data_IF_784942805116
#
_entry.id   IF_784942805116
#
_cell.length_a   1.000
_cell.length_b   1.000
_cell.length_c   1.000
_cell.angle_alpha   90.00
_cell.angle_beta   90.00
_cell.angle_gamma   90.00
#
_symmetry.space_group_name_H-M   'P 1'
#
loop_
_entity.id
_entity.type
_entity.pdbx_description
1 polymer ?
#
# COMPACT_ATOMS: atom_id res chain seq x y z
N UNK A 1 27.59 3.45 29.32
CA UNK A 1 26.84 3.60 28.88
C UNK A 1 26.54 2.41 28.06
N UNK A 2 25.71 1.38 28.16
CA UNK A 2 25.57 0.35 27.71
C UNK A 2 25.15 -0.08 25.92
N UNK A 3 25.34 -0.20 24.83
CA UNK A 3 24.67 -0.35 23.64
C UNK A 3 24.45 -1.80 23.73
N UNK A 4 22.86 -1.71 24.09
CA UNK A 4 22.45 -2.98 23.50
C UNK A 4 22.25 -3.25 22.00
N UNK A 5 23.46 -3.77 21.58
CA UNK A 5 23.25 -4.45 19.97
C UNK A 5 21.86 -4.99 19.93
N UNK A 6 20.97 -4.23 19.14
CA UNK A 6 19.73 -4.97 18.78
C UNK A 6 20.22 -6.67 17.77
N UNK A 7 19.75 -7.99 18.38
CA UNK A 7 19.99 -8.82 17.49
C UNK A 7 19.70 -8.67 16.12
N UNK A 8 19.94 -7.84 15.11
CA UNK A 8 19.77 -8.14 13.48
C UNK A 8 19.83 -9.37 13.51
N UNK A 9 18.64 -9.58 13.14
CA UNK A 9 18.85 -11.40 12.55
C UNK A 9 19.72 -11.53 11.44
N UNK A 10 21.00 -11.68 11.15
CA UNK A 10 21.42 -12.08 9.93
C UNK A 10 20.86 -13.34 9.54
N UNK A 11 20.07 -13.25 8.33
CA UNK A 11 19.34 -13.97 7.67
C UNK A 11 20.36 -15.11 7.20
N UNK A 12 20.96 -15.79 8.14
CA UNK A 12 22.23 -17.02 7.66
C UNK A 12 21.75 -17.53 6.20
N UNK A 13 22.24 -17.44 5.06
CA UNK A 13 22.29 -17.98 4.05
C UNK A 13 21.23 -19.83 4.22
N UNK A 14 19.97 -19.15 3.64
CA UNK A 14 19.28 -21.03 4.04
C UNK A 14 18.35 -20.81 2.26
N UNK A 15 19.26 -22.30 1.99
CA UNK A 15 19.36 -22.51 0.76
C UNK A 15 17.95 -22.98 0.48
N UNK A 16 16.82 -22.18 0.55
CA UNK A 16 15.66 -22.83 0.09
C UNK A 16 14.80 -21.73 -0.39
N UNK A 17 14.94 -22.38 -2.10
CA UNK A 17 13.94 -21.49 -3.30
C UNK A 17 12.87 -20.82 -2.96
N UNK A 18 12.58 -20.50 -1.84
CA UNK A 18 11.24 -19.84 -1.50
C UNK A 18 11.16 -18.34 -0.74
N UNK A 19 11.02 -17.58 -1.76
CA UNK A 19 10.99 -16.25 -1.28
C UNK A 19 10.37 -15.86 0.14
N UNK A 20 11.17 -15.50 0.70
CA UNK A 20 10.73 -14.56 1.96
C UNK A 20 9.42 -13.95 2.10
N UNK A 21 8.32 -15.08 2.95
CA UNK A 21 7.17 -14.39 2.48
C UNK A 21 6.99 -13.21 4.03
N UNK A 22 6.93 -11.69 3.96
CA UNK A 22 6.71 -11.14 5.00
C UNK A 22 5.32 -10.64 5.39
N UNK A 23 4.38 -11.19 4.76
CA UNK A 23 3.41 -11.42 4.80
C UNK A 23 2.56 -12.85 5.84
N UNK A 24 1.85 -12.90 6.98
CA UNK A 24 1.48 -14.02 7.17
C UNK A 24 -0.27 -14.41 6.69
N UNK A 25 0.01 -15.44 6.33
CA UNK A 25 -1.07 -16.06 5.40
C UNK A 25 -2.78 -16.05 5.82
N UNK A 26 -2.35 -15.51 7.70
CA UNK A 26 -3.47 -15.65 8.25
C UNK A 26 -4.18 -14.35 8.20
N UNK A 27 -3.47 -13.14 8.02
CA UNK A 27 -3.52 -11.99 7.70
C UNK A 27 -4.13 -11.94 6.37
N UNK A 28 -3.45 -12.13 5.16
CA UNK A 28 -3.67 -12.08 3.36
C UNK A 28 -5.43 -12.47 3.89
N UNK A 29 -5.55 -14.00 4.64
CA UNK A 29 -7.31 -14.50 4.52
C UNK A 29 -7.87 -13.30 5.21
N UNK A 30 -7.52 -13.13 6.39
CA UNK A 30 -7.98 -12.08 6.83
C UNK A 30 -8.89 -10.80 6.41
N UNK A 31 -7.51 -10.07 5.67
CA UNK A 31 -8.14 -9.14 5.11
C UNK A 31 -8.94 -9.49 3.63
N UNK A 32 -8.76 -10.33 3.23
CA UNK A 32 -9.42 -10.51 1.91
C UNK A 32 -11.34 -10.81 2.19
N UNK A 33 -10.94 -12.27 3.05
CA UNK A 33 -12.22 -12.60 3.84
C UNK A 33 -13.46 -11.71 4.28
N UNK A 34 -12.95 -10.50 4.94
CA UNK A 34 -13.23 -9.03 5.60
C UNK A 34 -13.69 -8.19 4.62
N UNK A 35 -12.76 -7.90 3.22
CA UNK A 35 -13.34 -6.96 2.38
C UNK A 35 -14.25 -7.79 1.16
N UNK A 36 -14.31 -9.53 1.06
CA UNK A 36 -14.99 -10.04 0.28
C UNK A 36 -16.26 -10.30 0.68
N UNK A 37 -16.72 -10.31 2.15
CA UNK A 37 -17.90 -10.76 2.94
C UNK A 37 -18.66 -9.18 2.77
N UNK A 38 -17.97 -7.97 3.44
CA UNK A 38 -18.44 -6.22 2.92
C UNK A 38 -19.03 -6.60 1.52
N UNK A 39 -18.09 -6.53 0.45
CA UNK A 39 -18.54 -6.72 -0.86
C UNK A 39 -19.40 -7.25 -1.45
N UNK A 40 -19.68 -8.84 -1.39
CA UNK A 40 -21.06 -9.49 -0.99
C UNK A 40 -22.32 -8.90 -0.43
N UNK A 41 -22.09 -8.88 0.42
CA UNK A 41 -23.10 -7.94 1.55
C UNK A 41 -23.56 -6.74 0.90
N UNK A 42 -22.59 -5.57 0.73
CA UNK A 42 -23.29 -4.70 -0.27
C UNK A 42 -24.02 -5.32 -1.51
N UNK A 43 -23.21 -5.89 -2.02
CA UNK A 43 -24.18 -6.51 -3.41
C UNK A 43 -25.34 -6.90 -3.29
N UNK A 44 -25.46 -7.92 -2.14
CA UNK A 44 -26.99 -8.60 -1.77
C UNK A 44 -27.73 -7.20 -1.23
N UNK A 45 -27.13 -6.02 -0.75
CA UNK A 45 -28.34 -4.98 -0.21
C UNK A 45 -28.45 -4.33 -1.62
N UNK A 46 -27.32 -3.74 -2.30
CA UNK A 46 -27.78 -3.27 -3.59
C UNK A 46 -28.72 -3.34 -4.46
N UNK A 47 -28.49 -4.86 -4.49
CA UNK A 47 -30.28 -5.55 -5.42
C UNK A 47 -31.21 -5.37 -4.81
N UNK A 48 -31.32 -5.93 -3.30
CA UNK A 48 -32.20 -5.27 -2.38
C UNK A 48 -33.13 -4.08 -2.10
N UNK A 49 -32.08 -3.22 -2.07
CA UNK A 49 -32.43 -1.85 -1.69
C UNK A 49 -33.33 -1.07 -3.28
N UNK A 50 -34.53 -0.25 -2.59
CA UNK A 50 -34.98 0.63 -3.17
C UNK A 50 -34.91 2.32 -2.65
N UNK A 51 -35.02 3.13 -3.60
CA UNK A 51 -34.83 4.45 -3.10
C UNK A 51 -33.70 5.22 -3.43
N UNK A 52 -33.28 6.19 -2.83
CA UNK A 52 -31.78 7.21 -3.05
C UNK A 52 -30.81 6.18 -2.63
N UNK A 53 -30.76 5.67 -1.56
CA UNK A 53 -29.58 4.85 -0.73
C UNK A 53 -28.96 3.39 -1.87
N UNK A 54 -29.58 3.22 -2.55
CA UNK A 54 -29.07 2.44 -3.99
C UNK A 54 -27.59 2.84 -4.23
N UNK A 55 -27.77 4.03 -5.25
CA UNK A 55 -25.84 4.47 -5.59
C UNK A 55 -25.40 3.94 -4.24
N UNK A 56 -25.32 4.46 -3.02
CA UNK A 56 -24.26 4.58 -2.46
C UNK A 56 -23.85 3.12 -1.79
N UNK A 57 -24.58 2.38 -1.66
CA UNK A 57 -25.02 1.08 -1.71
C UNK A 57 -23.61 0.63 -2.37
N UNK A 58 -24.25 0.45 -3.82
CA UNK A 58 -23.20 0.27 -4.85
C UNK A 58 -21.82 0.66 -4.90
N UNK A 59 -21.94 2.41 -4.22
CA UNK A 59 -20.31 2.85 -4.15
C UNK A 59 -19.67 1.68 -3.70
N UNK A 60 -20.08 1.86 -2.19
CA UNK A 60 -19.36 0.71 -1.20
C UNK A 60 -19.36 -0.96 -1.52
N UNK A 61 -20.26 -1.77 -2.61
CA UNK A 61 -20.00 -2.51 -2.83
C UNK A 61 -18.43 -2.38 -4.21
N UNK A 62 -18.60 -1.57 -5.18
CA UNK A 62 -17.18 -1.20 -5.90
C UNK A 62 -16.17 -0.80 -5.11
N UNK A 63 -15.87 -0.12 -3.92
CA UNK A 63 -14.89 0.09 -3.22
C UNK A 63 -14.45 -0.96 -2.42
N UNK A 64 -15.24 -1.88 -1.54
CA UNK A 64 -14.38 -3.33 -1.17
C UNK A 64 -13.85 -4.03 -2.36
N UNK A 65 -14.92 -4.08 -3.46
CA UNK A 65 -14.48 -5.21 -4.63
C UNK A 65 -13.09 -4.69 -4.94
N UNK A 66 -13.10 -3.68 -4.97
CA UNK A 66 -11.46 -2.53 -5.45
C UNK A 66 -10.53 -3.07 -4.82
N UNK A 67 -10.59 -2.96 -3.91
CA UNK A 67 -10.06 -3.63 -2.10
C UNK A 67 -9.25 -4.73 -2.23
N UNK A 68 -10.46 -5.64 -2.65
CA UNK A 68 -10.56 -7.11 -2.66
C UNK A 68 -8.99 -7.25 -4.18
N UNK A 69 -9.48 -6.39 -5.48
CA UNK A 69 -8.42 -6.59 -6.96
C UNK A 69 -7.16 -6.60 -6.56
N UNK A 70 -6.72 -4.91 -5.27
CA UNK A 70 -5.44 -4.69 -5.07
C UNK A 70 -5.16 -5.76 -3.94
N UNK A 71 -5.91 -6.29 -3.07
CA UNK A 71 -5.16 -7.14 -2.07
C UNK A 71 -4.76 -8.61 -2.52
N UNK A 72 -5.21 -8.94 -4.18
CA UNK A 72 -4.89 -10.30 -4.14
C UNK A 72 -3.34 -10.08 -4.55
N UNK A 73 -2.77 -9.04 -5.80
CA UNK A 73 -1.39 -9.51 -6.17
C UNK A 73 -0.50 -8.78 -5.13
N UNK A 74 -1.27 -7.93 -4.37
CA UNK A 74 -0.31 -7.33 -2.92
C UNK A 74 0.26 -8.35 -1.60
N UNK A 75 -0.85 -9.50 -1.15
CA UNK A 75 -0.62 -9.70 -0.31
C UNK A 75 -1.04 -11.88 -0.47
N UNK A 76 -1.43 -12.04 -1.49
CA UNK A 76 -1.43 -13.49 -1.98
C UNK A 76 -0.45 -13.90 -2.98
N UNK A 77 -0.22 -13.07 -4.41
CA UNK A 77 0.10 -14.11 -5.61
C UNK A 77 1.96 -13.75 -4.96
N UNK A 78 2.26 -15.26 -5.29
CA UNK A 78 3.71 -15.14 -4.76
C UNK A 78 4.80 -14.00 -5.88
N UNK A 79 5.47 -13.61 -5.33
CA UNK A 79 6.33 -12.33 -6.11
C UNK A 79 7.14 -13.34 -6.63
N UNK A 80 7.67 -12.56 -7.79
CA UNK A 80 8.24 -13.53 -8.99
C UNK A 80 9.86 -12.31 -9.08
N UNK A 81 10.96 -12.84 -8.87
CA UNK A 81 12.14 -12.19 -9.58
C UNK A 81 11.67 -11.81 -10.58
N UNK A 82 12.27 -10.49 -10.86
CA UNK A 82 12.17 -10.16 -12.55
C UNK A 82 13.68 -9.21 -13.23
N UNK A 83 13.95 -9.24 -13.82
CA UNK A 83 14.92 -8.48 -14.23
C UNK A 83 14.14 -6.31 -14.35
N UNK A 84 14.63 -5.96 -13.79
CA UNK A 84 14.50 -4.21 -13.67
C UNK A 84 15.28 -3.61 -14.76
N UNK A 85 14.05 -2.62 -15.15
CA UNK A 85 14.32 -1.79 -16.12
C UNK A 85 15.18 -0.82 -15.57
N UNK A 86 16.44 -0.67 -16.69
CA UNK A 86 17.68 0.32 -16.55
C UNK A 86 17.13 1.32 -17.04
N UNK A 87 17.61 2.58 -16.62
CA UNK A 87 17.57 3.99 -17.41
C UNK A 87 19.13 4.04 -18.10
N UNK A 88 19.23 4.96 -19.25
CA UNK A 88 20.21 5.39 -19.52
C UNK A 88 21.48 5.87 -18.30
N UNK A 89 20.90 6.37 -17.33
CA UNK A 89 22.03 6.30 -16.54
C UNK A 89 22.21 5.52 -15.21
N UNK A 90 22.08 4.38 -15.38
CA UNK A 90 22.39 2.83 -14.73
C UNK A 90 21.48 3.17 -13.74
N UNK A 91 20.96 3.87 -13.72
CA UNK A 91 19.37 3.96 -12.75
C UNK A 91 18.03 2.80 -13.08
N UNK A 92 18.56 1.85 -11.77
CA UNK A 92 17.61 0.58 -11.84
C UNK A 92 15.89 1.15 -11.20
N UNK A 93 15.03 1.09 -11.75
CA UNK A 93 13.49 1.37 -11.09
C UNK A 93 12.58 0.03 -11.37
N UNK A 94 12.30 0.38 -9.85
CA UNK A 94 11.20 -0.52 -9.66
C UNK A 94 10.13 0.72 -9.08
N UNK A 95 8.45 -0.05 -9.87
CA UNK A 95 7.28 0.51 -9.95
C UNK A 95 6.26 -0.56 -9.34
N UNK A 96 5.45 -0.03 -8.32
CA UNK A 96 4.49 -0.82 -8.12
C UNK A 96 3.23 -0.59 -8.89
N UNK A 97 2.58 -2.50 -9.07
CA UNK A 97 1.67 -3.03 -10.02
C UNK A 97 0.54 -1.68 -10.23
N UNK A 98 0.36 -1.70 -11.86
CA UNK A 98 -0.79 -0.53 -12.19
C UNK A 98 -2.20 -1.50 -11.37
N UNK A 99 -2.11 -2.52 -11.68
CA UNK A 99 -3.48 -3.05 -11.02
C UNK A 99 -3.99 -2.91 -9.89
N UNK A 100 -2.71 -2.70 -9.09
CA UNK A 100 -2.95 -2.10 -7.52
C UNK A 100 -3.32 -0.86 -7.52
N UNK A 101 -2.40 0.19 -8.37
CA UNK A 101 -2.98 1.20 -8.42
C UNK A 101 -4.04 1.73 -8.47
N UNK A 102 -4.70 1.33 -9.84
CA UNK A 102 -5.72 1.42 -10.40
C UNK A 102 -7.17 1.22 -9.44
N UNK A 103 -6.78 0.08 -9.06
CA UNK A 103 -7.67 -0.80 -8.15
C UNK A 103 -7.97 0.20 -6.57
N UNK A 104 -6.95 1.26 -6.64
CA UNK A 104 -6.87 1.66 -4.89
C UNK A 104 -7.35 3.34 -5.40
N UNK A 105 -6.85 3.28 -6.57
CA UNK A 105 -7.68 4.70 -7.33
C UNK A 105 -9.33 4.32 -7.38
N UNK A 106 -10.06 3.51 -7.75
CA UNK A 106 -11.22 2.79 -8.07
C UNK A 106 -11.93 3.04 -6.87
N UNK A 107 -11.64 2.65 -5.47
CA UNK A 107 -11.57 2.25 -4.17
C UNK A 107 -12.27 3.34 -3.73
N UNK A 108 -11.21 4.66 -3.77
CA UNK A 108 -11.47 5.94 -3.18
C UNK A 108 -12.33 6.93 -4.23
N UNK A 109 -12.51 6.89 -5.16
CA UNK A 109 -13.88 7.12 -5.81
C UNK A 109 -14.68 7.02 -5.57
N UNK A 110 -14.89 5.90 -5.76
CA UNK A 110 -16.24 5.03 -5.24
C UNK A 110 -16.37 5.73 -3.98
N UNK A 111 -15.69 5.44 -2.58
CA UNK A 111 -16.10 6.06 -1.38
C UNK A 111 -16.23 7.65 -1.42
N UNK A 112 -15.62 8.54 -2.26
CA UNK A 112 -15.83 9.99 -2.01
C UNK A 112 -17.51 10.03 -2.94
N UNK A 113 -17.44 8.79 -3.77
CA UNK A 113 -19.25 9.15 -4.53
C UNK A 113 -20.15 8.71 -3.82
N UNK A 114 -19.70 7.65 -2.49
CA UNK A 114 -20.53 7.97 -1.42
C UNK A 114 -20.82 8.12 -0.36
N UNK A 115 -19.63 9.39 -0.08
CA UNK A 115 -19.92 10.06 0.95
C UNK A 115 -20.50 11.61 0.65
N UNK A 116 -20.53 11.75 -0.79
CA UNK A 116 -21.31 12.80 -1.09
C UNK A 116 -22.87 12.59 -1.47
N UNK A 117 -22.99 11.30 -2.06
CA UNK A 117 -24.52 10.79 -2.14
C UNK A 117 -25.32 10.63 -0.69
N UNK A 118 -24.19 10.16 0.40
CA UNK A 118 -24.72 10.31 1.86
C UNK A 118 -25.15 11.50 2.48
N UNK A 119 -24.01 12.65 2.38
CA UNK A 119 -24.08 13.89 2.14
C UNK A 119 -25.23 14.66 1.91
N UNK A 120 -25.43 14.06 0.80
CA UNK A 120 -26.79 14.93 -0.33
C UNK A 120 -28.37 14.68 0.51
N UNK A 121 -28.05 12.98 0.61
CA UNK A 121 -29.34 12.55 1.41
C UNK A 121 -29.55 13.09 2.50
N UNK A 122 -28.55 12.91 3.46
CA UNK A 122 -28.81 14.13 4.87
C UNK A 122 -29.32 15.36 4.61
N UNK A 123 -29.19 16.09 3.67
CA UNK A 123 -29.80 17.36 3.63
C UNK A 123 -30.85 17.33 2.96
N UNK A 124 -31.18 16.33 2.08
CA UNK A 124 -32.69 16.48 1.07
C UNK A 124 -33.53 15.50 1.88
N UNK A 125 -33.37 14.30 2.63
CA UNK A 125 -34.24 13.49 2.84
C UNK A 125 -33.41 12.88 4.34
N UNK A 126 -33.00 13.45 5.79
CA UNK A 126 -32.44 12.96 6.39
C UNK A 126 -33.05 11.89 6.91
N UNK A 127 -34.60 11.61 7.11
CA UNK A 127 -35.75 10.49 7.48
C UNK A 127 -35.66 9.39 6.75
N UNK A 128 -34.70 9.41 5.43
CA UNK A 128 -34.42 8.31 4.87
C UNK A 128 -33.23 7.65 5.29
N UNK A 129 -32.22 8.29 6.52
CA UNK A 129 -30.92 7.54 7.17
C UNK A 129 -31.64 7.02 8.37
N UNK A 130 -31.63 5.65 8.03
CA UNK A 130 -31.93 4.71 9.24
C UNK A 130 -30.66 4.97 10.42
N UNK A 131 -29.67 5.34 10.32
CA UNK A 131 -28.22 5.07 11.28
C UNK A 131 -27.66 6.77 11.03
N UNK A 132 -28.11 7.83 11.43
CA UNK A 132 -27.76 9.04 11.38
C UNK A 132 -26.21 9.82 11.72
N UNK A 133 -26.03 8.93 12.95
CA UNK A 133 -24.21 8.85 13.56
C UNK A 133 -23.68 8.40 12.39
N UNK A 134 -23.71 6.83 11.84
CA UNK A 134 -22.80 6.43 10.83
C UNK A 134 -22.54 7.05 9.46
N UNK A 135 -23.83 7.86 9.13
CA UNK A 135 -23.75 9.00 8.07
C UNK A 135 -22.97 9.64 8.30
N UNK A 136 -23.01 10.53 9.88
CA UNK A 136 -22.24 11.53 9.97
C UNK A 136 -20.54 11.33 10.39
N UNK A 137 -20.40 10.17 11.16
CA UNK A 137 -19.00 9.32 10.66
C UNK A 137 -18.45 8.96 9.00
N UNK A 138 -19.19 8.80 8.38
CA UNK A 138 -19.17 8.57 6.85
C UNK A 138 -18.55 9.41 6.49
N UNK A 139 -19.70 11.03 6.64
CA UNK A 139 -18.91 12.25 5.75
C UNK A 139 -17.53 12.91 6.58
N UNK A 140 -17.59 12.93 7.69
CA UNK A 140 -16.33 13.15 8.54
C UNK A 140 -15.01 12.54 8.26
N UNK A 141 -15.11 10.93 7.92
CA UNK A 141 -13.87 10.50 7.50
C UNK A 141 -13.85 10.60 5.89
N UNK A 142 -14.16 10.69 5.17
CA UNK A 142 -14.02 11.63 3.84
C UNK A 142 -13.80 12.92 3.85
N UNK A 143 -13.75 13.63 4.59
CA UNK A 143 -13.45 14.83 4.99
C UNK A 143 -11.93 15.05 5.58
N UNK A 144 -11.67 14.16 6.30
CA UNK A 144 -10.65 13.68 6.81
C UNK A 144 -9.58 13.09 6.18
N UNK A 145 -9.88 12.55 4.63
CA UNK A 145 -9.21 11.94 3.80
C UNK A 145 -9.35 12.72 2.78
N UNK A 146 -9.87 14.33 2.22
CA UNK A 146 -9.38 14.91 1.54
C UNK A 146 -7.77 15.07 1.34
N UNK A 147 -7.03 15.45 2.00
CA UNK A 147 -5.65 15.39 2.52
C UNK A 147 -4.79 14.55 1.28
N UNK A 148 -5.43 13.21 1.53
CA UNK A 148 -4.82 11.94 0.74
C UNK A 148 -5.49 12.03 -0.67
N UNK A 149 -6.85 12.67 -0.79
CA UNK A 149 -7.28 13.10 -2.24
C UNK A 149 -6.31 13.69 -2.70
N UNK A 150 -5.80 14.70 -2.41
CA UNK A 150 -4.72 15.81 -3.12
C UNK A 150 -3.53 15.32 -3.39
N UNK A 151 -3.26 14.14 -2.92
CA UNK A 151 -1.97 13.04 -2.98
C UNK A 151 -2.39 12.56 -4.19
N UNK A 152 -3.56 12.03 -4.02
CA UNK A 152 -3.71 10.97 -4.94
C UNK A 152 -3.88 11.22 -6.39
N UNK A 153 -4.40 12.18 -6.53
CA UNK A 153 -4.35 13.19 -7.61
C UNK A 153 -3.36 13.85 -8.16
N UNK A 154 -2.32 14.53 -7.62
CA UNK A 154 -0.82 14.37 -7.43
C UNK A 154 0.11 13.52 -7.71
N UNK A 155 -0.43 12.49 -7.87
CA UNK A 155 0.49 11.12 -8.28
C UNK A 155 1.15 10.56 -6.94
N UNK A 156 0.99 11.32 -5.70
CA UNK A 156 2.15 10.53 -5.05
C UNK A 156 1.39 9.66 -3.86
N UNK A 157 0.22 9.16 -4.54
CA UNK A 157 -0.45 8.07 -3.41
C UNK A 157 -0.36 6.85 -4.14
N UNK A 158 -0.35 7.03 -5.23
CA UNK A 158 -0.25 5.07 -6.10
C UNK A 158 0.97 5.45 -7.00
N UNK A 159 2.06 6.41 -6.94
CA UNK A 159 3.05 5.75 -7.98
C UNK A 159 4.16 5.01 -6.86
N UNK A 160 4.29 4.27 -6.37
CA UNK A 160 5.35 3.56 -5.17
C UNK A 160 6.62 3.13 -6.44
N UNK A 161 7.57 3.92 -6.00
CA UNK A 161 8.82 4.23 -6.88
C UNK A 161 9.99 3.81 -5.86
N UNK A 162 11.06 2.99 -6.07
CA UNK A 162 12.03 2.91 -5.73
C UNK A 162 13.09 3.11 -6.65
N UNK A 163 13.74 3.85 -6.81
CA UNK A 163 14.74 4.29 -8.00
C UNK A 163 15.81 3.76 -7.24
N UNK A 164 17.09 2.87 -7.67
CA UNK A 164 18.41 2.72 -7.30
C UNK A 164 19.34 3.23 -8.46
N UNK A 165 19.49 4.34 -8.21
CA UNK A 165 20.83 4.80 -9.18
C UNK A 165 22.84 4.27 -8.96
N UNK A 166 23.60 4.70 -9.43
CA UNK A 166 24.55 4.59 -8.84
C UNK A 166 25.27 5.89 -8.17
N UNK A 167 24.13 7.01 -8.11
CA UNK A 167 24.89 8.23 -7.54
C UNK A 167 24.01 8.47 -5.75
N UNK A 168 21.96 8.24 -6.22
CA UNK A 168 21.51 8.00 -5.28
C UNK A 168 20.13 7.08 -5.07
N UNK A 169 19.65 6.59 -4.19
CA UNK A 169 18.76 5.98 -3.86
C UNK A 169 17.64 6.99 -3.52
N UNK A 170 16.46 6.72 -4.37
CA UNK A 170 15.17 7.55 -4.01
C UNK A 170 14.09 6.54 -4.13
N UNK A 171 13.40 6.92 -2.90
CA UNK A 171 12.34 6.16 -2.15
C UNK A 171 10.66 7.04 -2.59
N UNK A 172 9.58 6.84 -2.97
CA UNK A 172 8.66 7.52 -3.33
C UNK A 172 7.56 6.48 -2.70
N UNK A 173 7.04 7.03 -1.66
CA UNK A 173 5.92 6.13 -0.86
C UNK A 173 4.68 6.71 -0.76
N UNK A 174 3.62 6.24 -0.11
CA UNK A 174 2.57 7.15 0.10
C UNK A 174 2.19 8.08 1.08
N UNK A 175 3.44 8.43 2.01
CA UNK A 175 3.86 9.94 2.94
C UNK A 175 5.34 9.88 2.41
N UNK A 176 6.21 9.38 2.26
CA UNK A 176 7.71 9.37 2.36
C UNK A 176 7.69 9.72 0.32
N UNK A 177 8.85 10.39 0.57
CA UNK A 177 9.66 11.33 -0.62
C UNK A 177 10.80 11.60 -0.08
N UNK A 178 11.98 10.54 -0.32
CA UNK A 178 12.82 10.63 0.23
C UNK A 178 13.97 10.06 -1.01
N UNK A 179 15.36 11.06 -0.68
CA UNK A 179 16.41 10.38 -1.82
C UNK A 179 17.77 10.89 -0.87
N UNK A 180 18.35 9.68 -0.82
CA UNK A 180 19.65 9.36 0.13
C UNK A 180 21.16 9.22 -1.32
N UNK A 181 21.94 9.97 -0.88
CA UNK A 181 23.08 9.84 -1.23
C UNK A 181 23.78 8.66 -1.68
N UNK A 182 23.92 7.89 -2.61
CA UNK A 182 24.73 6.22 -2.55
C UNK A 182 25.43 5.74 -1.81
N UNK A 183 26.49 6.91 -1.29
CA UNK A 183 27.81 6.91 -0.85
C UNK A 183 27.00 6.71 1.04
N UNK A 184 25.91 7.16 1.42
CA UNK A 184 25.55 7.12 2.65
C UNK A 184 24.62 5.95 2.62
N UNK A 185 24.61 4.88 1.55
CA UNK A 185 23.05 3.74 1.77
C UNK A 185 24.65 2.56 1.85
N UNK A 186 24.47 1.99 3.25
CA UNK A 186 24.80 0.91 3.13
C UNK A 186 24.47 -0.38 2.89
N UNK A 187 23.21 -0.90 2.23
CA UNK A 187 22.14 -1.82 1.73
C UNK A 187 21.10 -1.66 2.52
N UNK A 188 20.44 -2.63 2.83
CA UNK A 188 18.78 -2.67 3.76
C UNK A 188 18.93 -3.77 4.73
N UNK A 189 18.00 -3.65 5.79
CA UNK A 189 17.50 -4.18 6.64
C UNK A 189 16.00 -4.72 6.19
N UNK A 190 16.05 -6.11 6.71
CA UNK A 190 14.21 -6.88 6.43
C UNK A 190 13.75 -6.51 7.42
N UNK A 191 12.65 -6.25 8.24
CA UNK A 191 11.66 -5.73 8.65
C UNK A 191 10.28 -7.15 9.11
N UNK A 192 9.99 -8.08 9.51
CA UNK A 192 9.22 -8.94 9.65
C UNK A 192 8.26 -7.82 10.12
N UNK A 193 7.83 -6.95 10.61
CA UNK A 193 6.38 -6.63 11.80
C UNK A 193 7.12 -5.20 11.42
N UNK A 194 5.45 -4.35 11.21
CA UNK A 194 5.50 -3.05 11.33
C UNK A 194 6.48 -2.33 11.52
N UNK A 195 6.52 -1.39 10.04
CA UNK A 195 6.15 -2.20 8.56
C UNK A 195 6.90 -3.33 8.03
N UNK A 196 6.08 -4.17 7.76
CA UNK A 196 6.56 -4.64 6.90
C UNK A 196 7.67 -4.88 6.02
N UNK A 197 8.96 -4.55 5.56
CA UNK A 197 9.54 -4.39 4.38
C UNK A 197 11.35 -4.41 4.27
N UNK A 198 11.76 -3.49 3.59
CA UNK A 198 12.83 -3.64 3.77
C UNK A 198 13.45 -1.95 3.93
N UNK A 199 13.91 -1.83 5.20
CA UNK A 199 14.60 -0.56 5.31
C UNK A 199 15.88 0.06 5.29
N UNK A 200 15.77 0.45 4.63
CA UNK A 200 16.78 1.72 3.90
C UNK A 200 18.21 1.46 4.86
N UNK A 201 19.34 0.75 4.72
CA UNK A 201 20.06 1.18 5.36
C UNK A 201 21.34 2.38 5.47
N UNK A 202 21.62 3.31 6.71
CA UNK A 202 22.19 4.22 6.46
C UNK A 202 23.17 4.03 7.29
N UNK A 203 24.54 4.58 6.44
CA UNK A 203 26.07 5.10 7.14
C UNK A 203 25.64 5.55 8.47
N UNK A 204 26.68 5.36 9.46
CA UNK A 204 26.21 5.96 10.86
C UNK A 204 25.10 5.90 11.34
N UNK A 205 24.24 5.14 11.38
CA UNK A 205 23.00 4.72 12.14
C UNK A 205 22.57 5.49 13.11
N UNK A 206 22.77 7.17 13.11
CA UNK A 206 21.99 7.76 13.91
C UNK A 206 20.65 7.98 13.15
N UNK A 207 20.45 7.85 11.97
CA UNK A 207 18.77 7.85 11.39
C UNK A 207 18.56 6.78 10.66
N UNK A 208 17.32 6.46 10.77
CA UNK A 208 16.46 5.66 10.17
C UNK A 208 16.07 5.96 8.78
N UNK A 209 16.06 4.61 8.26
CA UNK A 209 16.31 4.74 6.64
C UNK A 209 14.61 4.64 6.14
N UNK A 210 13.87 5.25 4.97
CA UNK A 210 12.61 4.50 4.89
C UNK A 210 12.31 3.62 4.26
N UNK A 211 11.20 2.69 5.09
CA UNK A 211 10.68 0.92 4.90
C UNK A 211 10.13 1.19 3.35
N UNK A 212 10.53 0.38 2.69
CA UNK A 212 10.27 0.03 1.44
C UNK A 212 8.89 -0.76 1.66
N UNK A 213 7.75 -0.80 1.48
CA UNK A 213 7.01 -1.74 2.08
C UNK A 213 7.14 -2.85 0.54
N UNK A 214 6.93 -4.42 1.20
CA UNK A 214 7.06 -5.16 -0.21
C UNK A 214 5.59 -5.38 -0.68
N UNK A 215 4.89 -5.50 -0.54
CA UNK A 215 3.54 -5.54 -0.37
C UNK A 215 3.00 -4.46 -1.59
N UNK A 216 4.10 -3.29 -1.43
CA UNK A 216 3.55 -2.15 -2.47
C UNK A 216 4.06 -2.57 -4.15
N UNK A 217 5.07 -3.60 -4.46
CA UNK A 217 5.99 -4.19 -5.34
C UNK A 217 5.85 -5.88 -5.57
N UNK A 218 5.31 -6.05 -6.95
CA UNK A 218 5.53 -7.30 -7.62
C UNK A 218 7.35 -7.99 -7.09
N UNK A 219 8.16 -7.29 -6.56
CA UNK A 219 9.44 -8.27 -6.63
C UNK A 219 9.36 -8.40 -5.05
N UNK A 220 10.21 -9.93 -4.73
CA UNK A 220 10.59 -9.97 -3.37
C UNK A 220 11.33 -9.36 -2.56
N UNK A 221 11.42 -9.55 -1.69
CA UNK A 221 12.05 -8.56 -0.75
C UNK A 221 13.71 -8.44 -0.50
N UNK A 222 14.43 -9.59 -0.72
CA UNK A 222 15.75 -10.28 -1.01
C UNK A 222 15.81 -9.36 -2.53
N UNK A 223 15.19 -9.17 -3.47
CA UNK A 223 15.39 -8.65 -4.69
C UNK A 223 15.61 -7.33 -4.62
N UNK A 224 15.21 -6.49 -3.86
CA UNK A 224 15.07 -5.30 -3.15
C UNK A 224 16.23 -4.93 -2.56
N UNK A 225 16.48 -6.01 -1.24
CA UNK A 225 17.71 -6.38 -0.16
C UNK A 225 19.04 -6.33 -1.86
N UNK A 226 18.98 -7.33 -2.23
CA UNK A 226 20.03 -6.99 -3.63
C UNK A 226 20.53 -6.08 -4.49
N UNK A 227 19.48 -5.47 -4.95
CA UNK A 227 19.56 -4.39 -5.80
C UNK A 227 20.33 -3.14 -4.32
N UNK A 228 20.11 -2.72 -3.36
CA UNK A 228 20.38 -2.16 -2.39
C UNK A 228 21.87 -2.27 -2.01
N UNK A 229 22.64 -3.98 -2.31
CA UNK A 229 23.61 -4.01 -2.15
C UNK A 229 24.53 -3.84 -3.35
N UNK A 230 24.22 -4.16 -4.15
CA UNK A 230 24.81 -4.10 -5.50
C UNK A 230 25.77 -3.00 -5.69
N UNK A 231 26.07 -1.57 -5.34
CA UNK A 231 26.99 -1.28 -5.55
C UNK A 231 27.52 -0.17 -4.35
N UNK A 232 27.25 -1.02 -3.37
CA UNK A 232 27.54 -0.49 -1.78
C UNK A 232 29.45 -0.48 -1.38
N UNK A 233 29.80 -1.49 -2.59
CA UNK A 233 31.26 -1.58 -2.26
C UNK A 233 31.66 -0.44 -3.23
#
# INVERSE_FOLDING_TARGET
>A
MKVRRRPSAVISHRQDDEPLRLIPRWYAVGVLLFFSTLCLGAVALGLLASGPMVPFVWALAVATGAVVVAAVPALVLPKRRRELPVRPDGTRVLEGPVVVVVAVLVAWAALMVGAVLLGYVAVTDLDAIEAPGAALVTVVGAVGLLPDVGRLLTGRLHRWRLEIGPETVRYRGYRTDVTYRRRDVTGGIVHLRHPAGVEIDLRGGAVKGAVVPVAAFDVPAEQVLEELRRHSD
#
